data_IF_890455910464
#
_entry.id   IF_890455910464
#
_cell.length_a   1.000
_cell.length_b   1.000
_cell.length_c   1.000
_cell.angle_alpha   90.00
_cell.angle_beta   90.00
_cell.angle_gamma   90.00
#
_symmetry.space_group_name_H-M   'P 1'
#
loop_
_entity.id
_entity.type
_entity.pdbx_description
1 polymer ?
#
# COMPACT_ATOMS: atom_id res chain seq x y z
N UNK A 1 -10.49 -54.75 -31.63
CA UNK A 1 -10.26 -53.33 -31.57
C UNK A 1 -10.76 -53.18 -30.46
N UNK A 2 -11.73 -52.93 -29.97
CA UNK A 2 -12.79 -52.31 -28.79
C UNK A 2 -12.53 -52.63 -26.99
N UNK A 3 -11.83 -53.77 -26.95
CA UNK A 3 -11.20 -53.84 -25.87
C UNK A 3 -9.77 -53.47 -25.39
N UNK A 4 -8.93 -52.93 -26.68
CA UNK A 4 -7.91 -51.86 -26.63
C UNK A 4 -7.75 -50.81 -26.97
N UNK A 5 -9.34 -50.20 -27.02
CA UNK A 5 -9.61 -49.19 -27.27
C UNK A 5 -9.64 -48.25 -25.33
N UNK A 6 -10.36 -49.41 -24.64
CA UNK A 6 -10.78 -48.94 -23.19
C UNK A 6 -9.54 -49.01 -23.06
N UNK A 7 -8.66 -49.76 -22.95
CA UNK A 7 -7.45 -50.23 -21.95
C UNK A 7 -6.80 -48.90 -22.13
N UNK A 8 -6.40 -48.15 -23.16
CA UNK A 8 -5.22 -46.77 -23.30
C UNK A 8 -6.50 -45.70 -22.97
N UNK A 9 -7.74 -45.62 -22.75
CA UNK A 9 -8.28 -44.68 -22.49
C UNK A 9 -8.46 -44.59 -21.04
N UNK A 10 -8.75 -45.38 -20.03
CA UNK A 10 -8.10 -45.97 -18.83
C UNK A 10 -6.90 -45.62 -18.24
N UNK A 11 -5.38 -45.90 -18.90
CA UNK A 11 -4.45 -45.55 -18.27
C UNK A 11 -4.23 -44.19 -19.06
N UNK A 12 -5.12 -43.28 -19.99
CA UNK A 12 -4.71 -41.99 -19.82
C UNK A 12 -5.10 -41.04 -18.79
N UNK A 13 -6.41 -41.98 -18.39
CA UNK A 13 -6.94 -41.03 -17.22
C UNK A 13 -6.53 -41.05 -15.62
N UNK A 14 -6.21 -42.23 -15.56
CA UNK A 14 -5.13 -42.79 -14.23
C UNK A 14 -3.80 -41.41 -14.21
N UNK A 15 -3.27 -41.71 -15.72
CA UNK A 15 -2.09 -40.27 -15.62
C UNK A 15 -2.50 -39.59 -15.23
N UNK A 16 -3.62 -38.87 -15.80
CA UNK A 16 -3.96 -37.55 -15.71
C UNK A 16 -4.37 -37.20 -14.21
N UNK A 17 -4.79 -38.22 -13.31
CA UNK A 17 -5.09 -38.04 -12.04
C UNK A 17 -4.19 -38.17 -11.10
N UNK A 18 -2.93 -38.80 -11.24
CA UNK A 18 -1.40 -38.96 -10.86
C UNK A 18 -0.83 -37.77 -11.19
N UNK A 19 -1.21 -36.63 -12.16
CA UNK A 19 -0.30 -35.54 -12.65
C UNK A 19 -1.58 -34.55 -11.73
N UNK A 20 -2.33 -34.41 -11.18
CA UNK A 20 -3.37 -33.67 -10.35
C UNK A 20 -3.07 -34.09 -8.64
N UNK A 21 -2.30 -35.16 -8.61
CA UNK A 21 -2.46 -35.08 -7.34
C UNK A 21 -0.97 -34.48 -7.14
N UNK A 22 -0.24 -34.47 -7.86
CA UNK A 22 0.99 -33.73 -7.67
C UNK A 22 0.99 -32.14 -7.75
N UNK A 23 0.18 -31.67 -7.73
CA UNK A 23 -0.19 -30.20 -7.94
C UNK A 23 -0.91 -30.17 -7.01
N UNK A 24 -1.38 -30.37 -5.92
CA UNK A 24 -1.84 -30.36 -4.98
C UNK A 24 -1.01 -29.13 -4.10
N UNK A 25 -0.90 -28.04 -3.77
CA UNK A 25 -0.21 -27.01 -3.32
C UNK A 25 -0.65 -27.69 -1.33
N UNK A 26 0.84 -28.07 -1.02
CA UNK A 26 1.14 -28.12 0.72
C UNK A 26 -0.44 -27.43 0.99
N UNK A 27 -1.73 -28.03 2.02
CA UNK A 27 -2.10 -27.26 2.70
C UNK A 27 -1.21 -26.42 3.81
N UNK A 28 -1.54 -25.17 3.82
CA UNK A 28 -0.69 -24.36 4.32
C UNK A 28 -1.50 -24.39 5.96
N UNK A 29 -0.40 -25.41 6.79
CA UNK A 29 -0.82 -25.49 7.94
C UNK A 29 -0.92 -24.16 8.61
N UNK A 30 -2.17 -23.73 9.30
CA UNK A 30 -2.55 -22.35 9.68
C UNK A 30 -2.04 -22.37 10.55
N UNK A 31 -1.06 -21.86 10.79
CA UNK A 31 0.18 -20.92 11.74
C UNK A 31 -0.87 -20.88 12.80
N UNK A 32 -1.27 -20.75 13.99
CA UNK A 32 -2.31 -20.17 15.03
C UNK A 32 -1.63 -19.00 15.14
N UNK A 33 -2.34 -17.75 15.10
CA UNK A 33 -1.73 -16.59 14.98
C UNK A 33 -2.00 -16.16 16.43
N UNK A 34 -0.14 -16.25 17.06
CA UNK A 34 -0.24 -15.57 18.52
C UNK A 34 0.06 -14.10 18.08
N UNK A 35 -0.91 -13.65 18.83
CA UNK A 35 -0.44 -12.07 18.95
C UNK A 35 0.28 -11.82 19.75
N UNK A 36 2.08 -11.77 19.61
CA UNK A 36 2.84 -11.94 20.13
C UNK A 36 3.20 -10.20 19.85
N UNK A 37 3.60 -9.72 21.69
CA UNK A 37 4.10 -8.21 21.59
C UNK A 37 5.71 -8.09 21.49
N UNK A 38 6.61 -7.40 20.92
CA UNK A 38 7.60 -7.07 20.77
C UNK A 38 8.06 -5.80 21.54
N UNK A 39 9.16 -5.81 21.98
CA UNK A 39 9.76 -4.33 22.57
C UNK A 39 10.67 -3.69 21.37
N UNK A 40 10.69 -2.40 21.61
CA UNK A 40 11.01 -1.17 20.51
C UNK A 40 12.91 -1.85 20.26
N UNK A 41 13.57 -2.55 21.61
CA UNK A 41 14.93 -2.95 21.18
C UNK A 41 15.30 -4.45 20.45
N UNK A 42 13.88 -5.45 20.57
CA UNK A 42 13.69 -6.05 19.44
C UNK A 42 13.68 -5.92 17.65
N UNK A 43 12.74 -4.84 17.59
CA UNK A 43 12.19 -4.38 16.18
C UNK A 43 13.92 -3.76 15.95
N UNK A 44 14.54 -2.77 16.40
CA UNK A 44 15.97 -2.11 16.24
C UNK A 44 17.13 -3.24 16.21
N UNK A 45 16.96 -4.24 16.66
CA UNK A 45 17.74 -5.38 16.58
C UNK A 45 17.46 -5.84 14.95
N UNK A 46 16.13 -6.48 14.98
CA UNK A 46 15.52 -6.99 13.47
C UNK A 46 16.04 -6.00 12.63
N UNK A 47 16.27 -4.80 12.05
CA UNK A 47 16.70 -3.57 11.75
C UNK A 47 18.21 -4.04 11.84
N UNK A 48 18.47 -3.87 12.53
CA UNK A 48 20.29 -3.91 12.48
C UNK A 48 20.84 -5.55 11.59
N UNK A 49 19.95 -6.29 11.86
CA UNK A 49 20.24 -7.55 11.34
C UNK A 49 19.32 -7.91 9.62
N UNK A 50 19.31 -7.09 9.35
CA UNK A 50 17.79 -7.05 8.18
C UNK A 50 18.95 -7.14 6.84
N UNK A 51 18.96 -8.02 5.72
CA UNK A 51 19.96 -7.61 4.76
C UNK A 51 19.50 -6.71 4.19
N UNK A 52 18.11 -6.29 4.16
CA UNK A 52 17.32 -4.93 3.56
C UNK A 52 17.44 -3.63 3.85
N UNK A 53 17.72 -4.00 5.30
CA UNK A 53 17.83 -2.16 6.01
C UNK A 53 19.29 -1.30 5.56
N UNK A 54 18.83 -0.34 4.83
CA UNK A 54 19.71 0.47 4.14
C UNK A 54 21.00 1.09 5.32
N UNK A 55 22.08 1.51 5.08
CA UNK A 55 22.90 2.22 6.29
C UNK A 55 22.20 3.27 7.47
N UNK A 56 21.28 4.22 6.48
CA UNK A 56 20.46 5.08 7.06
C UNK A 56 19.38 4.42 8.37
N UNK A 57 18.78 3.02 8.11
CA UNK A 57 17.76 2.60 8.58
C UNK A 57 18.35 2.14 9.80
N UNK A 58 20.06 1.09 9.37
CA UNK A 58 20.58 0.74 10.53
C UNK A 58 20.94 1.45 11.52
N UNK A 59 21.63 2.69 11.27
CA UNK A 59 22.17 4.02 11.85
C UNK A 59 20.84 4.19 12.79
N UNK A 60 19.80 4.13 12.47
CA UNK A 60 18.44 4.93 12.78
C UNK A 60 17.54 3.92 13.69
N UNK A 61 18.05 2.53 13.72
CA UNK A 61 17.12 1.20 14.33
C UNK A 61 16.41 1.36 15.34
N UNK A 62 16.80 2.36 16.38
CA UNK A 62 16.41 3.14 17.29
C UNK A 62 14.63 3.57 17.66
N UNK A 63 14.90 4.49 16.18
CA UNK A 63 13.44 5.47 15.42
C UNK A 63 12.69 4.78 15.04
N UNK A 64 13.05 3.30 14.32
CA UNK A 64 11.93 2.45 13.82
C UNK A 64 11.81 1.58 15.19
N UNK A 65 12.49 1.04 16.26
CA UNK A 65 11.75 0.31 17.44
C UNK A 65 10.78 1.34 17.67
N UNK A 66 11.14 2.68 18.26
CA UNK A 66 9.87 3.38 18.34
C UNK A 66 8.70 3.65 18.07
N UNK A 67 8.92 3.77 16.36
CA UNK A 67 7.54 3.57 15.16
C UNK A 67 6.85 2.56 15.83
N UNK A 68 7.49 1.45 15.59
CA UNK A 68 6.61 0.12 15.90
C UNK A 68 5.73 -0.20 17.49
N UNK A 69 6.15 0.76 18.50
CA UNK A 69 5.62 1.01 19.81
C UNK A 69 5.00 1.91 19.73
N UNK A 70 4.87 3.10 19.34
CA UNK A 70 4.67 4.34 19.79
C UNK A 70 3.12 4.76 18.41
N UNK A 71 3.37 4.26 17.54
CA UNK A 71 2.66 4.56 16.40
C UNK A 71 2.31 3.43 16.05
N UNK A 72 2.66 2.87 15.37
CA UNK A 72 2.01 1.93 14.12
C UNK A 72 1.28 0.50 14.91
N UNK A 73 1.83 -0.33 15.79
CA UNK A 73 1.33 -1.71 16.36
C UNK A 73 1.18 -1.51 17.51
N UNK A 74 1.88 -1.11 18.53
CA UNK A 74 2.30 -1.06 20.12
C UNK A 74 2.96 -2.79 20.22
N UNK A 75 3.53 -3.00 19.00
CA UNK A 75 4.48 -4.17 19.12
C UNK A 75 3.74 -5.20 18.60
N UNK A 76 2.90 -5.21 18.19
CA UNK A 76 2.07 -6.28 18.64
C UNK A 76 1.79 -6.44 16.59
N UNK A 77 2.74 -8.34 16.64
CA UNK A 77 2.88 -8.83 15.44
C UNK A 77 2.03 -9.24 14.70
N UNK A 78 0.80 -9.33 14.39
CA UNK A 78 -0.51 -9.70 14.09
C UNK A 78 -1.31 -9.07 14.02
N UNK A 79 -1.01 -8.01 14.04
CA UNK A 79 -2.62 -6.83 14.22
C UNK A 79 -2.80 -6.24 12.46
N UNK A 80 -3.67 -6.50 12.41
CA UNK A 80 -4.69 -5.72 11.45
C UNK A 80 -5.58 -4.25 11.95
N UNK A 81 -4.99 -3.52 11.71
CA UNK A 81 -5.84 -1.89 11.88
C UNK A 81 -7.57 -2.31 10.90
N UNK A 82 -8.08 -3.01 10.19
CA UNK A 82 -9.48 -3.02 9.59
C UNK A 82 -9.10 -2.48 8.40
N UNK A 83 -8.22 -1.50 8.15
CA UNK A 83 -8.39 -1.09 6.90
C UNK A 83 -7.21 -1.46 5.82
N UNK A 84 -6.08 -1.61 6.43
CA UNK A 84 -5.20 -1.45 4.98
C UNK A 84 -4.06 -2.18 5.47
N UNK A 85 -3.83 -2.46 6.68
CA UNK A 85 -2.51 -2.00 7.46
C UNK A 85 -2.45 -3.42 8.26
N UNK A 86 -0.67 -3.75 8.53
CA UNK A 86 -0.84 -5.14 8.71
C UNK A 86 0.82 -5.69 9.34
N UNK A 87 0.96 -6.39 10.49
CA UNK A 87 2.30 -6.40 11.26
C UNK A 87 2.45 -5.25 12.44
N UNK A 88 3.69 -5.52 13.00
CA UNK A 88 4.58 -5.09 13.91
C UNK A 88 4.83 -3.89 13.44
N UNK A 89 5.28 -3.06 12.09
CA UNK A 89 4.90 -1.88 11.24
C UNK A 89 4.04 -1.27 10.39
N UNK A 90 2.56 -2.00 10.10
CA UNK A 90 1.50 -1.44 10.01
C UNK A 90 2.10 -1.52 8.29
N UNK A 91 2.77 -2.28 7.44
CA UNK A 91 2.46 -2.25 5.70
C UNK A 91 1.73 -2.57 5.40
N UNK A 92 0.91 -1.48 4.56
CA UNK A 92 -0.46 -1.86 3.62
C UNK A 92 -0.40 -3.28 2.60
N UNK A 93 -1.22 -2.90 2.27
CA UNK A 93 -1.77 -4.59 1.10
C UNK A 93 -0.37 -4.12 -0.39
N UNK A 94 -0.49 -2.62 -0.72
CA UNK A 94 0.97 -2.45 -1.41
C UNK A 94 1.95 -2.81 -1.51
N UNK A 95 2.60 -2.43 -0.29
CA UNK A 95 4.05 -2.84 0.16
C UNK A 95 4.06 -3.89 0.42
N UNK A 96 3.45 -5.00 0.59
CA UNK A 96 3.52 -5.85 1.47
C UNK A 96 3.96 -6.95 -0.50
N UNK A 97 2.72 -6.17 -1.30
CA UNK A 97 3.22 -7.13 -2.26
C UNK A 97 4.44 -6.63 -3.21
N UNK A 98 4.64 -5.76 -3.02
CA UNK A 98 6.22 -4.93 -3.65
C UNK A 98 7.60 -5.60 -2.90
N UNK A 99 7.46 -5.95 -1.59
CA UNK A 99 8.30 -6.44 -1.12
C UNK A 99 8.69 -8.10 -0.52
N UNK A 100 6.78 -8.56 -1.07
CA UNK A 100 7.30 -10.06 -0.84
C UNK A 100 6.09 -10.32 -1.80
N UNK A 101 6.03 -12.19 -1.93
CA UNK A 101 5.20 -12.87 -2.66
C UNK A 101 3.94 -13.59 -1.80
N UNK A 102 3.66 -12.73 -0.89
CA UNK A 102 2.75 -13.14 0.06
C UNK A 102 1.43 -13.08 0.14
N UNK A 103 0.11 -13.22 0.31
CA UNK A 103 -0.70 -12.69 0.89
C UNK A 103 -0.58 -11.70 2.33
N UNK A 104 -1.56 -10.41 2.47
CA UNK A 104 -1.57 -9.92 3.83
C UNK A 104 -1.99 -11.00 5.19
N UNK A 105 -2.39 -12.32 4.92
CA UNK A 105 -2.79 -12.90 5.83
C UNK A 105 -2.26 -13.52 6.44
N UNK A 106 -1.02 -13.85 5.28
CA UNK A 106 0.15 -14.86 5.37
C UNK A 106 1.03 -13.91 6.02
N UNK A 107 1.18 -13.00 5.91
CA UNK A 107 1.87 -11.45 6.14
C UNK A 107 2.33 -11.63 7.60
N UNK A 108 0.95 -11.46 7.98
CA UNK A 108 0.39 -11.81 9.59
C UNK A 108 1.11 -12.82 10.76
N UNK A 109 0.91 -13.90 9.92
CA UNK A 109 1.70 -15.17 10.59
C UNK A 109 3.44 -14.73 10.50
N UNK A 110 3.78 -13.73 10.12
CA UNK A 110 5.41 -13.89 9.96
C UNK A 110 6.22 -13.74 10.98
N UNK A 111 7.36 -14.21 11.14
CA UNK A 111 7.64 -13.89 12.56
C UNK A 111 8.42 -12.36 12.37
N UNK A 112 9.15 -11.50 13.56
CA UNK A 112 8.88 -10.05 13.93
C UNK A 112 10.11 -10.23 12.68
N UNK A 113 11.41 -10.64 12.42
CA UNK A 113 12.50 -10.57 11.43
C UNK A 113 11.99 -10.70 10.29
N UNK A 114 11.08 -11.68 9.64
CA UNK A 114 10.73 -11.54 8.12
C UNK A 114 10.01 -10.49 7.73
N UNK A 115 8.78 -9.64 8.82
CA UNK A 115 8.04 -8.72 8.51
C UNK A 115 9.19 -7.34 8.46
N UNK A 116 10.18 -7.52 9.67
CA UNK A 116 11.45 -6.25 9.34
C UNK A 116 12.32 -6.31 8.14
N UNK A 117 12.45 -7.44 7.86
CA UNK A 117 13.09 -7.58 6.53
C UNK A 117 12.70 -7.01 5.38
N UNK A 118 10.75 -7.37 4.79
CA UNK A 118 9.99 -6.85 4.40
C UNK A 118 9.64 -5.27 4.44
N UNK A 119 9.43 -4.90 5.43
CA UNK A 119 9.73 -3.61 5.58
C UNK A 119 10.79 -2.60 5.18
N UNK A 120 11.84 -3.04 5.77
CA UNK A 120 13.41 -2.47 5.25
C UNK A 120 13.64 -2.62 3.73
N UNK A 121 12.90 -3.65 3.40
CA UNK A 121 13.11 -3.06 1.68
C UNK A 121 12.68 -1.80 1.05
N UNK A 122 11.38 -1.95 1.79
CA UNK A 122 10.65 -0.81 1.11
C UNK A 122 10.59 0.52 1.84
N UNK A 123 11.34 0.60 3.01
CA UNK A 123 11.70 1.76 3.16
C UNK A 123 13.26 2.38 3.04
N UNK A 124 14.10 1.53 2.65
CA UNK A 124 15.31 1.35 2.04
C UNK A 124 15.04 2.51 0.61
N UNK A 125 14.17 1.68 -0.05
CA UNK A 125 13.63 2.47 -1.43
C UNK A 125 13.51 3.87 -1.44
N UNK A 126 12.33 3.96 -0.51
CA UNK A 126 11.66 5.37 -0.03
C UNK A 126 12.69 6.10 0.82
N UNK A 127 13.15 5.76 1.71
CA UNK A 127 14.68 6.89 1.63
C UNK A 127 15.92 7.29 0.79
N UNK A 128 15.85 6.25 -0.73
CA UNK A 128 16.49 7.37 -1.76
C UNK A 128 15.69 8.08 -2.49
N UNK A 129 14.31 8.22 -2.08
CA UNK A 129 13.47 9.24 -3.32
C UNK A 129 13.83 10.94 -2.85
N UNK A 130 13.65 11.43 -3.94
CA UNK A 130 14.00 13.27 -3.73
C UNK A 130 13.46 13.88 -2.36
N UNK A 131 12.43 13.61 -1.94
CA UNK A 131 11.57 14.02 -1.03
C UNK A 131 11.79 13.84 0.54
N UNK A 132 12.88 12.80 0.18
CA UNK A 132 12.97 12.17 2.08
C UNK A 132 14.74 13.13 1.75
N UNK A 133 15.71 12.94 0.97
CA UNK A 133 16.98 13.19 0.67
C UNK A 133 16.81 14.92 0.98
N UNK A 134 15.73 15.60 0.58
CA UNK A 134 15.24 17.26 0.02
C UNK A 134 15.13 17.26 1.64
N UNK A 135 14.71 16.27 2.60
CA UNK A 135 14.13 16.87 3.91
C UNK A 135 15.41 17.06 4.74
N UNK A 136 16.05 15.35 4.51
CA UNK A 136 17.28 15.65 5.44
C UNK A 136 18.08 16.77 5.00
N UNK A 137 18.63 17.30 3.60
CA UNK A 137 19.43 18.10 3.24
C UNK A 137 18.48 19.43 3.68
N UNK A 138 17.83 19.79 4.39
CA UNK A 138 16.92 21.37 4.96
C UNK A 138 17.96 21.44 6.25
N UNK A 139 18.06 20.38 7.37
CA UNK A 139 18.79 20.96 8.78
C UNK A 139 17.19 21.34 9.11
N UNK A 140 17.24 22.39 8.79
CA UNK A 140 15.49 22.93 9.87
C UNK A 140 14.27 23.00 9.28
N UNK A 141 13.31 22.65 9.61
CA UNK A 141 12.28 22.82 8.97
C UNK A 141 10.97 23.14 9.71
N UNK A 142 10.52 23.87 9.78
CA UNK A 142 9.22 24.84 10.09
C UNK A 142 9.58 25.33 11.52
N UNK A 143 10.87 25.61 12.30
CA UNK A 143 11.41 26.47 12.80
C UNK A 143 12.15 25.11 13.85
N UNK A 144 11.90 23.91 13.68
CA UNK A 144 12.42 22.16 14.27
C UNK A 144 13.34 21.93 13.29
N UNK A 145 14.65 21.36 14.22
CA UNK A 145 15.29 20.23 13.37
C UNK A 145 15.12 19.00 12.75
N UNK A 146 15.47 18.65 11.56
CA UNK A 146 15.11 17.70 11.24
C UNK A 146 16.01 16.79 11.68
N UNK A 147 15.00 15.38 11.86
CA UNK A 147 15.66 14.51 13.15
C UNK A 147 15.46 13.25 12.08
N UNK A 148 15.90 12.04 12.64
CA UNK A 148 15.62 10.56 12.01
C UNK A 148 14.38 10.43 12.38
N UNK A 149 13.58 10.98 13.16
CA UNK A 149 12.00 10.78 12.99
C UNK A 149 10.82 11.84 12.17
N UNK A 150 11.29 12.88 12.26
CA UNK A 150 10.94 13.57 11.13
C UNK A 150 11.24 12.67 9.33
N UNK A 151 12.42 12.27 9.09
CA UNK A 151 12.56 11.48 7.87
C UNK A 151 12.03 10.12 7.87
N UNK A 152 12.09 9.62 9.52
CA UNK A 152 11.08 8.24 9.02
C UNK A 152 9.26 8.43 9.11
N UNK A 153 9.24 9.70 9.81
CA UNK A 153 7.88 10.14 9.01
C UNK A 153 7.24 10.35 7.80
N UNK A 154 8.33 10.66 7.33
CA UNK A 154 8.04 11.59 5.54
C UNK A 154 8.03 10.07 5.17
N UNK A 155 9.03 8.91 5.41
CA UNK A 155 8.65 7.42 4.44
C UNK A 155 7.72 6.97 5.04
N UNK A 156 7.08 6.64 5.90
CA UNK A 156 6.14 5.93 6.40
C UNK A 156 4.73 6.73 5.71
N UNK A 157 4.75 7.95 5.94
CA UNK A 157 3.34 8.31 5.55
C UNK A 157 3.47 8.65 3.90
N UNK A 158 4.77 8.40 3.63
CA UNK A 158 4.49 8.20 2.02
C UNK A 158 4.95 9.54 0.99
N UNK A 159 5.98 9.17 0.32
CA UNK A 159 7.11 10.10 -0.37
C UNK A 159 5.97 11.66 -0.84
N UNK A 160 5.35 11.19 -1.60
CA UNK A 160 4.15 12.17 -2.53
C UNK A 160 3.26 13.12 -0.87
N UNK A 161 3.33 12.52 0.18
CA UNK A 161 2.64 13.21 1.23
C UNK A 161 3.77 14.24 1.81
N UNK A 162 5.08 13.69 2.03
CA UNK A 162 6.30 14.17 2.18
C UNK A 162 6.55 15.52 1.67
N UNK A 163 6.75 15.22 0.14
CA UNK A 163 6.71 16.68 -0.80
C UNK A 163 5.52 17.69 -0.80
N UNK A 164 4.46 17.16 -0.01
CA UNK A 164 3.60 18.12 -0.49
C UNK A 164 3.57 19.25 0.89
N UNK A 165 4.04 18.37 2.31
CA UNK A 165 4.62 19.10 3.59
C UNK A 165 5.90 19.96 2.90
N UNK A 166 6.87 19.61 2.27
CA UNK A 166 7.81 20.34 2.43
C UNK A 166 7.41 21.62 1.36
N UNK A 167 6.63 21.33 -0.01
CA UNK A 167 6.55 22.33 -0.84
C UNK A 167 5.71 23.35 -0.39
N UNK A 168 5.21 22.84 1.07
CA UNK A 168 4.32 24.24 1.87
C UNK A 168 5.15 24.80 3.00
N UNK A 169 6.12 24.45 3.37
CA UNK A 169 6.88 25.15 3.75
C UNK A 169 6.72 25.15 5.52
N UNK A 170 5.60 24.36 5.94
CA UNK A 170 4.85 24.17 7.15
C UNK A 170 4.82 22.48 7.61
N UNK A 171 4.79 22.25 8.80
CA UNK A 171 4.67 20.90 9.44
C UNK A 171 3.03 20.79 9.16
N UNK A 172 2.31 21.97 8.81
CA UNK A 172 0.68 21.57 8.63
C UNK A 172 0.41 21.81 7.40
N UNK A 173 1.42 21.27 6.64
CA UNK A 173 1.05 21.54 4.84
C UNK A 173 0.57 20.37 4.43
N UNK A 174 0.51 19.37 5.34
CA UNK A 174 0.09 17.77 5.16
C UNK A 174 -0.32 17.60 6.53
N UNK A 175 -2.06 17.12 6.63
CA UNK A 175 -2.14 15.73 7.35
C UNK A 175 -2.93 14.57 6.86
N UNK A 176 -2.70 13.45 7.17
CA UNK A 176 -3.46 12.70 6.68
C UNK A 176 -5.03 12.63 7.25
N UNK A 177 -6.09 11.35 6.70
CA UNK A 177 -7.42 11.62 7.14
C UNK A 177 -7.69 11.67 9.14
N UNK A 178 -6.92 11.33 9.57
CA UNK A 178 -6.61 10.89 10.99
C UNK A 178 -6.15 12.78 11.89
N UNK A 179 -5.82 13.32 10.79
CA UNK A 179 -4.94 14.63 10.92
C UNK A 179 -3.86 14.38 11.46
N UNK A 180 -2.87 13.39 11.37
CA UNK A 180 -1.99 13.19 11.35
C UNK A 180 -0.75 13.92 10.59
N UNK A 181 0.18 14.76 10.76
CA UNK A 181 1.38 15.60 10.53
C UNK A 181 2.25 14.68 10.05
N UNK A 182 2.91 14.58 9.41
CA UNK A 182 4.56 14.10 9.70
C UNK A 182 5.54 14.60 10.56
N UNK A 183 5.14 15.93 10.92
CA UNK A 183 5.74 16.39 12.69
C UNK A 183 5.56 15.47 13.50
N UNK A 184 4.24 15.80 13.49
CA UNK A 184 3.37 14.99 14.50
C UNK A 184 3.37 13.70 14.95
N UNK A 185 3.60 13.06 13.56
CA UNK A 185 3.92 11.37 13.44
C UNK A 185 5.50 11.47 14.38
N UNK A 186 6.65 12.37 13.78
CA UNK A 186 7.73 12.22 14.28
C UNK A 186 8.05 12.37 15.79
N UNK A 187 7.07 13.68 16.32
CA UNK A 187 6.58 13.91 17.65
C UNK A 187 6.32 12.48 18.94
N UNK A 188 5.12 11.67 17.80
CA UNK A 188 5.20 10.79 18.47
C UNK A 188 6.20 9.89 18.26
N UNK A 189 6.82 9.51 17.80
CA UNK A 189 7.91 8.72 17.61
C UNK A 189 8.86 8.87 18.20
N UNK A 190 9.51 9.84 18.83
CA UNK A 190 10.23 10.29 19.87
C UNK A 190 9.64 10.30 21.35
N UNK A 191 8.43 9.79 21.70
CA UNK A 191 7.71 9.54 22.70
C UNK A 191 7.13 10.75 23.36
N UNK A 192 7.31 12.16 22.47
CA UNK A 192 6.65 13.73 22.96
C UNK A 192 5.58 12.95 22.21
N UNK A 193 4.09 13.02 22.99
CA UNK A 193 2.45 13.09 22.32
C UNK A 193 2.29 14.44 22.02
N UNK A 194 2.07 14.88 20.82
CA UNK A 194 1.23 15.76 20.75
C UNK A 194 -0.07 15.53 20.91
N UNK A 195 -1.24 16.43 21.80
CA UNK A 195 -2.43 16.27 22.14
C UNK A 195 -3.17 16.37 21.01
N UNK A 196 -4.23 15.85 20.30
CA UNK A 196 -4.53 15.93 19.01
C UNK A 196 -5.17 17.54 18.37
N UNK A 197 -4.07 17.91 17.75
CA UNK A 197 -4.15 19.02 17.69
C UNK A 197 -5.95 19.51 17.01
N UNK A 198 -6.65 20.17 17.81
CA UNK A 198 -7.88 20.42 17.71
C UNK A 198 -7.44 22.23 17.02
N UNK A 199 -8.36 22.38 15.48
CA UNK A 199 -7.97 23.57 14.64
C UNK A 199 -7.90 24.78 15.40
N UNK A 200 -7.37 25.69 15.65
CA UNK A 200 -7.29 26.91 15.90
C UNK A 200 -7.18 27.01 17.40
N UNK A 201 -6.05 27.90 18.32
CA UNK A 201 -5.73 29.12 18.58
C UNK A 201 -4.48 29.09 18.84
N UNK A 202 -4.29 30.49 18.60
CA UNK A 202 -2.65 31.19 18.63
C UNK A 202 -2.64 31.54 19.96
N UNK A 203 -1.15 31.35 20.71
CA UNK A 203 -0.62 31.57 21.44
C UNK A 203 1.24 32.23 21.60
N UNK A 204 1.61 33.26 21.70
CA UNK A 204 2.47 33.50 21.13
C UNK A 204 4.09 33.44 22.02
N UNK A 205 5.38 33.04 20.75
CA UNK A 205 6.52 32.73 21.30
C UNK A 205 7.07 33.41 20.67
N UNK A 206 8.10 34.70 20.84
CA UNK A 206 8.71 35.40 20.57
C UNK A 206 10.07 35.38 19.80
N UNK A 207 10.84 36.35 19.30
CA UNK A 207 11.03 35.71 17.72
C UNK A 207 12.71 35.96 17.63
N UNK A 208 13.05 34.75 17.13
CA UNK A 208 14.67 34.60 16.46
C UNK A 208 14.58 35.07 15.21
N UNK A 209 15.24 36.17 14.51
CA UNK A 209 15.30 36.67 13.73
C UNK A 209 17.00 35.97 12.62
N UNK A 210 16.44 35.56 12.29
CA UNK A 210 17.72 35.95 10.87
C UNK A 210 17.51 34.73 9.71
N UNK A 211 17.38 35.23 8.33
CA UNK A 211 17.90 34.39 7.25
C UNK A 211 17.17 33.93 6.41
N UNK A 212 17.05 35.17 5.14
CA UNK A 212 16.66 34.95 4.02
C UNK A 212 15.96 34.21 3.22
N UNK A 213 14.83 34.03 2.88
CA UNK A 213 13.74 32.34 2.48
C UNK A 213 13.07 33.40 1.04
N UNK A 214 13.66 32.88 0.00
CA UNK A 214 12.97 32.84 -1.26
C UNK A 214 10.65 33.54 -1.27
N UNK A 215 10.35 34.26 -1.53
CA UNK A 215 8.80 34.43 -1.53
C UNK A 215 8.67 33.98 -2.69
N UNK A 216 7.16 33.14 -2.03
CA UNK A 216 6.24 32.64 -3.39
C UNK A 216 5.55 33.22 -3.21
N UNK A 217 5.22 34.09 -4.50
CA UNK A 217 3.90 34.91 -4.93
C UNK A 217 3.33 34.31 -6.15
N UNK A 218 1.74 34.14 -6.07
CA UNK A 218 1.10 33.81 -6.97
C UNK A 218 0.88 32.76 -7.24
N UNK A 219 0.52 31.67 -6.64
CA UNK A 219 0.20 30.52 -7.81
C UNK A 219 0.89 29.98 -8.70
N UNK A 220 2.01 30.05 -8.63
CA UNK A 220 2.85 28.87 -9.65
C UNK A 220 4.12 28.81 -9.14
N UNK A 221 4.86 27.35 -9.90
CA UNK A 221 6.03 26.76 -9.20
C UNK A 221 6.93 27.40 -10.47
N UNK A 222 8.09 28.01 -9.63
CA UNK A 222 9.18 28.16 -10.79
C UNK A 222 9.83 26.82 -11.05
N UNK A 223 10.07 26.41 -11.96
CA UNK A 223 11.53 25.37 -12.44
C UNK A 223 12.69 26.08 -12.54
N UNK A 224 13.57 25.28 -12.46
CA UNK A 224 15.08 25.40 -12.74
C UNK A 224 15.45 26.50 -13.72
N UNK A 225 14.80 26.76 -15.21
CA UNK A 225 14.64 27.86 -16.00
C UNK A 225 14.15 29.04 -15.64
N UNK A 226 13.26 28.77 -14.36
CA UNK A 226 12.75 30.17 -14.04
C UNK A 226 11.22 30.73 -14.49
N UNK A 227 10.80 29.72 -15.44
CA UNK A 227 9.52 29.99 -15.97
C UNK A 227 8.04 29.46 -15.42
N UNK A 228 7.35 30.02 -14.92
CA UNK A 228 5.90 29.98 -13.55
C UNK A 228 4.98 28.76 -14.65
N UNK A 229 5.40 27.63 -14.03
CA UNK A 229 3.94 26.79 -14.66
C UNK A 229 2.68 26.61 -13.52
N UNK A 230 2.02 27.03 -14.25
CA UNK A 230 0.24 26.73 -13.24
C UNK A 230 0.62 25.13 -12.59
N UNK A 231 -0.53 25.24 -11.68
CA UNK A 231 0.33 24.48 -10.12
C UNK A 231 -0.81 22.93 -10.88
N UNK A 232 -1.84 23.27 -11.95
CA UNK A 232 -2.48 22.14 -12.30
C UNK A 232 -1.38 20.82 -13.27
N UNK A 233 -0.96 21.95 -14.07
CA UNK A 233 0.17 21.36 -15.21
C UNK A 233 1.17 20.72 -14.12
N UNK A 234 1.66 21.35 -13.40
CA UNK A 234 2.70 21.29 -12.31
C UNK A 234 2.41 19.52 -11.64
N UNK A 235 1.68 19.71 -11.49
CA UNK A 235 0.71 18.45 -10.58
C UNK A 235 0.73 17.19 -11.78
N UNK A 236 0.40 17.37 -13.08
CA UNK A 236 0.00 16.56 -14.05
C UNK A 236 1.26 15.97 -14.23
N UNK A 237 2.27 16.91 -14.54
CA UNK A 237 4.25 16.63 -14.60
C UNK A 237 4.23 16.31 -13.73
N UNK A 238 4.51 16.03 -12.18
CA UNK A 238 4.90 15.98 -11.31
C UNK A 238 4.17 14.01 -11.05
N UNK A 239 2.79 13.72 -11.30
CA UNK A 239 2.35 12.69 -11.23
C UNK A 239 3.07 11.37 -12.27
N UNK A 240 3.06 12.00 -13.77
CA UNK A 240 3.81 11.85 -15.00
C UNK A 240 4.93 11.24 -14.25
N UNK A 241 5.87 12.15 -13.94
CA UNK A 241 7.15 11.79 -13.46
C UNK A 241 7.46 11.02 -12.01
N UNK A 242 6.45 11.12 -11.40
CA UNK A 242 6.49 9.98 -10.02
C UNK A 242 5.41 8.82 -10.12
N UNK A 243 5.05 8.48 -10.82
CA UNK A 243 3.97 7.47 -11.00
C UNK A 243 4.66 6.63 -12.14
N UNK A 244 5.22 7.20 -13.61
CA UNK A 244 5.42 6.41 -14.62
C UNK A 244 4.33 6.13 -15.88
N UNK A 245 2.89 6.90 -14.86
CA UNK A 245 1.90 6.26 -15.87
C UNK A 245 0.93 7.55 -16.14
N UNK A 246 0.51 8.34 -17.07
CA UNK A 246 -0.50 9.30 -17.25
C UNK A 246 -1.59 9.05 -16.84
N UNK A 247 -2.64 10.04 -16.47
CA UNK A 247 -3.53 9.83 -15.93
C UNK A 247 -4.85 9.11 -16.88
N UNK A 248 -4.65 9.33 -18.07
CA UNK A 248 -5.55 8.65 -18.71
C UNK A 248 -5.35 7.53 -18.98
N UNK A 249 -4.40 6.64 -18.89
CA UNK A 249 -3.91 5.07 -18.64
C UNK A 249 -4.63 4.89 -17.48
N UNK A 250 -4.49 5.31 -16.39
CA UNK A 250 -5.17 5.23 -14.54
C UNK A 250 -6.57 4.71 -15.37
N UNK A 251 -6.74 5.96 -15.70
CA UNK A 251 -8.30 5.94 -15.99
C UNK A 251 -8.92 4.72 -16.46
N UNK A 252 -8.00 4.15 -17.67
CA UNK A 252 -8.15 2.88 -18.46
C UNK A 252 -8.34 1.99 -18.16
N UNK A 253 -6.56 1.53 -16.85
CA UNK A 253 -7.01 0.61 -15.49
C UNK A 253 -7.78 0.64 -15.08
N UNK A 254 -8.45 1.29 -14.44
CA UNK A 254 -9.26 1.30 -13.31
C UNK A 254 -10.86 0.80 -14.38
N UNK A 255 -11.02 1.20 -15.04
CA UNK A 255 -12.34 0.96 -15.64
C UNK A 255 -12.28 -0.51 -16.63
N UNK A 256 -10.87 -0.77 -17.06
CA UNK A 256 -10.86 -2.47 -17.66
C UNK A 256 -10.94 -3.30 -16.33
N UNK A 257 -10.14 -2.87 -14.91
CA UNK A 257 -10.36 -3.83 -13.78
C UNK A 257 -12.10 -3.87 -13.18
N UNK A 258 -12.45 -2.32 -13.11
CA UNK A 258 -14.35 -2.78 -13.06
C UNK A 258 -15.21 -3.89 -14.28
N UNK A 259 -14.73 -3.68 -15.50
CA UNK A 259 -14.87 -4.92 -16.31
C UNK A 259 -14.53 -6.07 -16.01
N UNK A 260 -13.71 -6.36 -15.79
CA UNK A 260 -13.24 -8.02 -15.15
C UNK A 260 -13.60 -8.56 -13.90
N UNK A 261 -13.72 -7.26 -12.86
CA UNK A 261 -14.41 -8.06 -11.61
C UNK A 261 -16.22 -8.16 -12.24
N UNK A 262 -16.66 -7.28 -13.11
CA UNK A 262 -17.77 -7.53 -12.92
C UNK A 262 -18.43 -8.62 -13.99
N UNK A 263 -17.43 -9.19 -15.13
CA UNK A 263 -17.72 -9.88 -15.96
C UNK A 263 -17.51 -11.40 -14.95
N UNK A 264 -16.72 -11.44 -14.59
CA UNK A 264 -15.80 -12.27 -13.41
C UNK A 264 -17.20 -13.19 -12.36
N UNK A 265 -18.29 -11.94 -11.80
CA UNK A 265 -19.09 -12.04 -10.88
C UNK A 265 -20.30 -12.80 -11.77
N UNK A 266 -20.82 -12.32 -13.08
CA UNK A 266 -21.63 -12.61 -13.76
C UNK A 266 -21.70 -14.09 -14.72
N UNK A 267 -19.68 -14.51 -14.86
CA UNK A 267 -19.50 -15.63 -14.99
C UNK A 267 -19.83 -17.21 -14.20
N UNK A 268 -19.48 -15.56 -12.93
CA UNK A 268 -19.80 -17.17 -11.80
C UNK A 268 -21.27 -17.72 -11.14
N UNK A 269 -22.03 -16.39 -11.72
CA UNK A 269 -23.23 -16.72 -11.15
C UNK A 269 -23.88 -17.41 -12.75
N UNK A 270 -23.24 -17.24 -13.61
CA UNK A 270 -23.65 -18.47 -14.81
C UNK A 270 -22.99 -19.82 -14.22
N UNK A 271 -21.93 -19.90 -13.95
CA UNK A 271 -21.92 -21.15 -13.66
C UNK A 271 -22.70 -21.89 -12.73
N UNK A 272 -23.19 -21.36 -11.68
CA UNK A 272 -23.94 -21.75 -10.38
C UNK A 272 -25.25 -22.05 -11.28
N UNK A 273 -26.08 -21.30 -12.23
CA UNK A 273 -27.34 -21.78 -12.74
C UNK A 273 -26.85 -22.96 -13.30
N UNK A 274 -25.92 -23.31 -14.35
CA UNK A 274 -25.59 -24.42 -15.17
C UNK A 274 -25.65 -25.59 -14.31
N UNK A 275 -24.98 -25.26 -12.84
CA UNK A 275 -24.65 -26.70 -11.79
C UNK A 275 -26.10 -27.02 -11.55
N UNK A 276 -26.72 -25.69 -11.17
CA UNK A 276 -28.13 -26.23 -10.70
C UNK A 276 -29.14 -26.81 -11.27
N UNK A 277 -29.14 -26.66 -13.20
CA UNK A 277 -29.21 -27.12 -14.03
C UNK A 277 -28.80 -28.53 -14.44
N UNK A 278 -27.71 -28.91 -14.29
CA UNK A 278 -26.99 -30.16 -14.28
C UNK A 278 -27.59 -31.18 -12.94
N UNK A 279 -28.35 -30.51 -12.21
CA UNK A 279 -28.36 -31.57 -11.09
C UNK A 279 -30.17 -31.09 -10.72
N UNK A 280 -30.81 -31.13 -12.27
CA UNK A 280 -32.30 -31.32 -11.91
C UNK A 280 -32.90 -30.31 -11.13
N UNK A 281 -32.53 -29.23 -10.30
CA UNK A 281 -33.41 -28.17 -9.52
C UNK A 281 -33.54 -27.52 -10.20
N UNK A 282 -33.58 -26.84 -11.60
CA UNK A 282 -34.24 -26.21 -12.86
C UNK A 282 -34.42 -26.79 -13.64
N UNK A 283 -35.63 -25.82 -14.54
CA UNK A 283 -36.60 -26.75 -15.43
C UNK A 283 -35.80 -25.88 -17.05
N UNK A 284 -35.58 -26.42 -18.11
CA UNK A 284 -34.83 -25.68 -18.98
C UNK A 284 -35.13 -24.26 -19.36
N UNK A 285 -36.46 -23.96 -19.20
CA UNK A 285 -37.22 -22.17 -19.63
C UNK A 285 -36.16 -21.53 -18.81
N UNK A 286 -36.61 -21.88 -17.25
CA UNK A 286 -35.60 -20.95 -16.67
C UNK A 286 -34.56 -21.17 -16.60
N UNK A 287 -33.43 -21.85 -17.07
CA UNK A 287 -32.28 -21.89 -17.35
C UNK A 287 -32.07 -20.78 -18.48
N UNK A 288 -32.70 -21.16 -20.05
CA UNK A 288 -32.89 -20.20 -20.56
C UNK A 288 -33.01 -18.71 -20.51
N UNK A 289 -34.17 -18.09 -19.48
CA UNK A 289 -33.98 -17.13 -19.50
C UNK A 289 -33.24 -16.41 -17.61
N UNK A 290 -32.63 -17.11 -17.18
CA UNK A 290 -31.48 -16.54 -16.56
C UNK A 290 -29.92 -16.54 -17.57
N UNK A 291 -29.60 -17.05 -18.43
CA UNK A 291 -28.76 -17.00 -19.43
C UNK A 291 -29.14 -16.25 -20.27
N UNK A 292 -30.18 -15.49 -20.57
CA UNK A 292 -30.91 -14.32 -21.56
C UNK A 292 -30.60 -12.86 -20.25
N UNK A 293 -30.70 -12.86 -18.96
CA UNK A 293 -30.59 -11.89 -18.55
C UNK A 293 -29.17 -11.42 -18.19
N UNK A 294 -28.37 -12.71 -18.08
CA UNK A 294 -27.02 -12.55 -18.13
C UNK A 294 -26.38 -11.76 -18.93
N UNK A 295 -26.49 -12.31 -20.09
CA UNK A 295 -26.34 -11.99 -21.61
C UNK A 295 -26.40 -10.43 -21.72
N UNK A 296 -27.77 -10.04 -21.14
CA UNK A 296 -28.18 -8.17 -21.00
C UNK A 296 -27.43 -7.41 -20.62
N UNK A 297 -27.17 -7.91 -19.27
CA UNK A 297 -26.03 -7.15 -18.13
C UNK A 297 -25.06 -7.50 -18.88
N UNK A 298 -24.15 -8.09 -19.33
CA UNK A 298 -22.75 -7.83 -20.10
C UNK A 298 -22.85 -6.77 -21.25
N UNK A 299 -23.82 -7.12 -21.91
CA UNK A 299 -23.80 -6.05 -23.31
C UNK A 299 -24.19 -4.61 -22.56
N UNK A 300 -24.61 -4.58 -21.55
CA UNK A 300 -24.90 -3.29 -21.29
C UNK A 300 -23.77 -2.81 -20.98
N UNK A 301 -23.10 -3.04 -19.85
CA UNK A 301 -21.68 -3.12 -19.48
C UNK A 301 -20.63 -2.31 -20.48
N UNK A 302 -20.76 -3.27 -21.35
CA UNK A 302 -19.75 -3.32 -22.97
C UNK A 302 -20.38 -1.77 -23.58
N UNK A 303 -21.85 -1.88 -23.92
CA UNK A 303 -22.00 -0.69 -24.46
C UNK A 303 -22.02 1.08 -23.70
N UNK A 304 -22.05 0.65 -22.27
CA UNK A 304 -21.34 1.96 -21.14
C UNK A 304 -20.06 1.90 -21.84
N UNK A 305 -18.91 1.00 -21.52
CA UNK A 305 -17.59 1.46 -22.55
C UNK A 305 -17.62 1.70 -23.78
N UNK A 306 -18.29 1.49 -24.48
CA UNK A 306 -17.96 2.26 -25.66
C UNK A 306 -18.37 3.59 -25.93
N UNK A 307 -19.12 4.49 -24.93
CA UNK A 307 -19.39 5.66 -24.79
C UNK A 307 -18.67 6.40 -24.19
N UNK A 308 -17.57 5.47 -23.38
CA UNK A 308 -16.74 6.59 -22.72
C UNK A 308 -15.21 6.31 -22.95
#
# INVERSE_FOLDING_TARGET
MQRTFFALCSALLLGWLALLATHMPASAQQRLVTNDRVTADQVAQAIANSPNASQWLRANANAVGNLAINVESGGYLSVYNGSCCYGVLQMNNENIRQATDVTPAEFRTWSLQRQVDAWSRVMSQALQATPAQALAALGTFDGRRVDANMILACVQLGIGNCQRMIASGRCSGFADSNGTTICGMADRIAGNAPSPTTPGTTAPSTPISSGGGIAFNNGCIRGSDGQCVPVTEALRIGFEQGSGVSMARMRSIIQMLLVAITLLVVSSAMVGVWQQYARGVIDKATMMEYMQKGCVIVMIVFAVMTIF
#
